data_IF_269092258153
#
_entry.id   IF_269092258153
#
_cell.length_a   1.000
_cell.length_b   1.000
_cell.length_c   1.000
_cell.angle_alpha   90.00
_cell.angle_beta   90.00
_cell.angle_gamma   90.00
#
_symmetry.space_group_name_H-M   'P 1'
#
loop_
_entity.id
_entity.type
_entity.pdbx_description
1 polymer ?
#
# COMPACT_ATOMS: atom_id res chain seq x y z
N UNK A 1 -54.11 14.02 30.36
CA UNK A 1 -52.96 12.96 30.03
C UNK A 1 -52.27 14.00 29.15
N UNK A 2 -50.69 13.61 29.71
CA UNK A 2 -49.53 14.35 28.77
C UNK A 2 -49.24 13.56 28.09
N UNK A 3 -49.15 13.75 26.91
CA UNK A 3 -48.40 12.88 26.31
C UNK A 3 -46.63 13.44 25.77
N UNK A 4 -46.17 12.63 26.34
CA UNK A 4 -44.58 12.73 26.39
C UNK A 4 -43.56 11.94 25.37
N UNK A 5 -43.37 13.35 24.10
CA UNK A 5 -43.57 12.77 23.16
C UNK A 5 -41.89 12.24 23.43
N UNK A 6 -40.95 11.44 23.35
CA UNK A 6 -39.54 10.68 23.20
C UNK A 6 -39.22 11.09 21.61
N UNK A 7 -38.42 11.78 21.86
CA UNK A 7 -37.47 12.76 20.98
C UNK A 7 -36.18 11.79 20.46
N UNK A 8 -36.32 10.47 19.62
CA UNK A 8 -35.44 9.71 20.21
C UNK A 8 -34.23 10.29 18.54
N UNK A 9 -33.68 11.21 19.54
CA UNK A 9 -31.86 11.62 18.54
C UNK A 9 -31.21 10.71 17.98
N UNK A 10 -31.61 10.39 16.70
CA UNK A 10 -30.11 9.18 15.99
C UNK A 10 -29.20 9.73 15.62
N UNK A 11 -28.98 9.78 16.45
CA UNK A 11 -26.71 10.35 16.51
C UNK A 11 -26.29 9.25 15.08
N UNK A 12 -26.78 9.73 14.48
CA UNK A 12 -25.64 9.24 13.23
C UNK A 12 -24.37 9.26 13.45
N UNK A 13 -23.31 8.93 13.83
CA UNK A 13 -21.85 8.79 13.89
C UNK A 13 -21.56 7.95 12.38
N UNK A 14 -21.53 8.95 11.66
CA UNK A 14 -20.20 8.73 10.54
C UNK A 14 -18.97 8.58 10.64
N UNK A 15 -18.92 7.30 11.01
CA UNK A 15 -17.57 6.86 10.83
C UNK A 15 -16.81 6.98 9.75
N UNK A 16 -15.71 8.55 9.72
CA UNK A 16 -15.09 9.03 8.48
C UNK A 16 -14.36 7.81 8.65
N UNK A 17 -14.53 6.62 7.58
CA UNK A 17 -13.14 5.75 7.50
C UNK A 17 -12.00 6.31 7.26
N UNK A 18 -10.71 6.42 7.69
CA UNK A 18 -9.61 6.90 8.14
C UNK A 18 -9.10 6.53 6.18
N UNK A 19 -9.26 7.34 5.33
CA UNK A 19 -8.51 7.20 3.84
C UNK A 19 -7.06 6.57 4.14
N UNK A 20 -6.72 5.21 3.91
CA UNK A 20 -5.53 4.65 3.25
C UNK A 20 -4.81 4.65 1.94
N UNK A 21 -3.73 4.40 1.56
CA UNK A 21 -3.41 4.19 0.62
C UNK A 21 -4.46 3.25 -0.09
N UNK A 22 -4.01 3.22 -2.03
CA UNK A 22 -4.35 1.79 -2.21
C UNK A 22 -3.06 0.82 -3.08
N UNK A 23 -3.12 -0.22 -3.21
CA UNK A 23 -2.10 -1.12 -3.71
C UNK A 23 -3.35 -2.69 -4.58
N UNK A 24 -2.47 -2.00 -5.93
CA UNK A 24 -3.49 -3.17 -6.65
C UNK A 24 -2.56 -3.87 -8.00
N UNK A 25 -2.66 -4.72 -8.34
CA UNK A 25 -3.15 -5.76 -8.14
C UNK A 25 -3.40 -6.63 -6.57
N UNK A 26 -4.55 -6.75 -6.05
CA UNK A 26 -4.61 -7.96 -4.58
C UNK A 26 -4.02 -9.07 -4.43
N UNK A 27 -4.31 -9.59 -6.09
CA UNK A 27 -3.45 -11.19 -5.99
C UNK A 27 -2.44 -10.78 -7.37
N UNK A 28 -1.32 -10.18 -7.43
CA UNK A 28 -0.46 -9.96 -8.45
C UNK A 28 0.19 -11.02 -9.05
N UNK A 29 0.23 -11.24 -10.29
CA UNK A 29 1.16 -12.26 -11.11
C UNK A 29 2.28 -12.12 -11.40
N UNK A 30 3.46 -13.17 -11.39
CA UNK A 30 4.60 -13.11 -11.53
C UNK A 30 4.85 -13.00 -13.37
N UNK A 31 5.30 -12.70 -13.98
CA UNK A 31 5.58 -12.79 -15.48
C UNK A 31 7.06 -12.47 -15.60
N UNK A 32 6.90 -13.00 -16.83
CA UNK A 32 8.16 -12.93 -17.37
C UNK A 32 9.04 -11.74 -17.83
N UNK A 33 10.07 -11.24 -16.97
CA UNK A 33 10.85 -9.55 -17.87
C UNK A 33 11.18 -10.19 -19.36
N UNK A 34 11.92 -8.73 -19.80
CA UNK A 34 12.53 -9.14 -21.40
C UNK A 34 13.82 -9.59 -20.73
N UNK A 35 14.44 -9.30 -19.61
CA UNK A 35 15.86 -9.93 -19.50
C UNK A 35 15.95 -11.56 -18.84
N UNK A 36 16.51 -12.32 -19.45
CA UNK A 36 17.01 -13.56 -19.34
C UNK A 36 16.63 -13.97 -17.68
N UNK A 37 16.43 -14.78 -17.08
CA UNK A 37 16.28 -15.09 -15.86
C UNK A 37 15.73 -13.87 -14.69
N UNK A 38 15.22 -13.04 -15.07
CA UNK A 38 14.49 -11.97 -14.48
C UNK A 38 13.17 -12.05 -14.67
N UNK A 39 12.16 -11.96 -13.50
CA UNK A 39 10.65 -11.93 -13.63
C UNK A 39 10.07 -10.59 -13.00
N UNK A 40 9.04 -10.31 -13.51
CA UNK A 40 8.52 -8.74 -13.67
C UNK A 40 7.13 -9.08 -12.93
N UNK A 41 7.00 -8.01 -11.58
CA UNK A 41 5.75 -7.87 -11.30
C UNK A 41 5.32 -6.42 -11.22
N UNK A 42 3.82 -6.39 -11.94
CA UNK A 42 3.36 -4.82 -12.20
C UNK A 42 2.58 -4.48 -11.57
N UNK A 43 2.83 -3.52 -10.56
CA UNK A 43 1.63 -3.08 -9.55
C UNK A 43 1.57 -1.65 -9.99
N UNK A 44 0.26 -0.81 -9.39
CA UNK A 44 -0.41 0.40 -9.04
C UNK A 44 -0.28 0.77 -7.57
N UNK A 45 -0.43 2.00 -6.92
CA UNK A 45 -0.07 2.48 -5.99
C UNK A 45 -1.26 4.09 -6.22
N UNK A 46 -2.05 4.02 -5.59
CA UNK A 46 -2.92 5.06 -4.83
C UNK A 46 -2.95 6.10 -3.91
N UNK A 47 -2.60 7.04 -3.75
CA UNK A 47 -2.10 7.60 -2.44
C UNK A 47 -3.62 8.29 -2.27
N UNK A 48 -4.67 8.36 -1.04
CA UNK A 48 -5.56 8.99 -0.75
C UNK A 48 -5.27 9.41 0.64
N UNK A 49 -4.12 9.99 0.73
CA UNK A 49 -3.89 10.19 2.35
C UNK A 49 -3.12 11.71 2.11
N UNK A 50 -3.79 12.60 2.54
CA UNK A 50 -2.96 14.41 2.44
C UNK A 50 -2.13 14.47 3.52
N UNK A 51 -1.74 13.31 4.82
CA UNK A 51 -0.80 13.33 5.61
C UNK A 51 0.62 12.97 5.08
N UNK A 52 0.70 11.86 4.05
CA UNK A 52 1.97 10.94 3.75
C UNK A 52 1.93 11.03 2.19
N UNK A 53 3.30 11.32 1.98
CA UNK A 53 3.70 11.85 0.43
C UNK A 53 4.90 11.06 0.13
N UNK A 54 5.04 9.72 1.39
CA UNK A 54 6.39 9.27 0.56
C UNK A 54 5.78 7.73 1.33
N UNK A 55 6.65 6.46 0.02
CA UNK A 55 5.70 5.06 0.19
C UNK A 55 7.28 4.46 0.23
N UNK A 56 7.61 3.42 0.80
CA UNK A 56 8.80 1.93 0.71
C UNK A 56 7.97 1.04 0.39
N UNK A 57 8.36 0.68 -0.62
CA UNK A 57 8.10 -0.65 -1.27
C UNK A 57 8.69 -2.02 -0.91
N UNK A 58 8.37 -3.03 -0.19
CA UNK A 58 8.95 -4.20 -0.56
C UNK A 58 8.19 -5.34 -0.04
N UNK A 59 9.03 -6.51 -0.48
CA UNK A 59 8.65 -7.76 -1.01
C UNK A 59 9.08 -8.81 0.07
N UNK A 60 7.89 -9.62 0.58
CA UNK A 60 8.51 -10.93 1.43
C UNK A 60 7.96 -11.74 1.45
N UNK A 61 8.50 -13.05 2.07
CA UNK A 61 8.27 -14.75 2.35
C UNK A 61 6.84 -14.56 3.04
N UNK A 62 6.42 -16.04 2.78
CA UNK A 62 5.57 -16.07 3.86
C UNK A 62 6.04 -16.42 5.35
N UNK A 63 7.01 -16.02 6.03
CA UNK A 63 7.49 -15.96 7.07
C UNK A 63 7.66 -14.02 7.34
N UNK A 64 7.33 -13.21 6.24
CA UNK A 64 7.67 -12.10 6.65
C UNK A 64 9.01 -11.81 6.47
N UNK A 65 10.50 -12.65 5.90
CA UNK A 65 11.53 -11.97 5.35
C UNK A 65 11.59 -11.49 4.18
N UNK A 66 12.38 -10.62 4.47
CA UNK A 66 12.84 -9.78 2.91
C UNK A 66 12.90 -10.81 2.03
N UNK A 67 12.54 -10.39 0.81
CA UNK A 67 13.13 -11.24 -0.70
C UNK A 67 13.48 -10.18 -1.24
N UNK A 68 14.87 -10.46 -2.10
CA UNK A 68 15.40 -9.52 -2.66
C UNK A 68 14.80 -9.07 -3.87
N UNK A 69 14.96 -7.80 -4.44
CA UNK A 69 13.66 -7.30 -6.01
C UNK A 69 14.69 -5.75 -6.07
N UNK A 70 14.92 -5.68 -7.16
CA UNK A 70 14.82 -4.54 -7.86
C UNK A 70 13.14 -3.60 -8.01
N UNK A 71 13.59 -2.07 -8.32
CA UNK A 71 12.28 -1.35 -8.75
C UNK A 71 13.29 0.19 -9.18
N UNK A 72 12.57 0.75 -10.06
CA UNK A 72 13.37 2.29 -10.52
C UNK A 72 13.06 2.51 -9.13
N UNK A 73 12.18 2.75 -7.88
CA UNK A 73 12.21 3.70 -6.65
C UNK A 73 11.85 2.57 -6.02
N UNK A 74 12.67 2.35 -4.49
CA UNK A 74 11.73 1.77 -3.57
C UNK A 74 11.24 2.84 -2.59
N UNK A 75 11.48 3.64 -2.51
CA UNK A 75 10.74 4.75 -1.94
C UNK A 75 10.36 5.99 -3.16
N UNK A 76 9.07 5.67 -2.92
CA UNK A 76 8.22 6.67 -3.63
C UNK A 76 7.84 7.87 -3.07
N UNK A 77 8.00 9.33 -4.05
CA UNK A 77 7.01 10.27 -3.28
C UNK A 77 5.72 10.27 -4.21
N UNK A 78 4.98 10.09 -3.28
CA UNK A 78 3.47 10.65 -4.20
C UNK A 78 2.70 11.53 -3.48
N UNK A 79 2.12 12.81 -4.17
CA UNK A 79 0.99 13.64 -3.38
C UNK A 79 -0.30 12.83 -3.27
N UNK A 80 -1.13 13.89 -2.72
CA UNK A 80 -2.72 13.27 -2.66
C UNK A 80 -3.46 13.14 -3.96
N UNK A 81 -3.91 12.01 -3.72
CA UNK A 81 -4.73 11.83 -4.76
C UNK A 81 -4.24 11.40 -5.92
N UNK A 82 -2.43 11.61 -6.57
CA UNK A 82 -1.70 10.62 -7.07
C UNK A 82 -1.68 9.49 -7.02
N UNK A 83 -1.75 8.80 -8.57
CA UNK A 83 -1.47 6.93 -8.44
C UNK A 83 -0.20 7.09 -9.34
N UNK A 84 0.29 5.71 -8.87
CA UNK A 84 1.52 5.68 -9.48
C UNK A 84 1.94 4.18 -9.92
N UNK A 85 2.18 3.57 -11.45
CA UNK A 85 2.63 2.41 -11.52
C UNK A 85 3.92 2.13 -11.48
N UNK A 86 4.15 1.23 -11.20
CA UNK A 86 5.92 0.58 -10.93
C UNK A 86 5.85 -1.20 -11.05
N UNK A 87 7.28 -1.39 -10.98
CA UNK A 87 7.65 -2.50 -11.78
C UNK A 87 8.46 -2.88 -10.98
N UNK A 88 8.55 -4.34 -10.55
CA UNK A 88 9.22 -4.80 -9.75
C UNK A 88 10.15 -5.84 -10.29
N UNK A 89 11.11 -6.21 -10.12
CA UNK A 89 11.92 -7.28 -10.66
C UNK A 89 12.63 -8.14 -9.79
N UNK A 90 12.07 -9.33 -9.95
CA UNK A 90 12.48 -10.83 -9.09
C UNK A 90 13.54 -11.31 -9.95
N UNK A 91 14.61 -12.04 -9.34
CA UNK A 91 15.25 -13.16 -10.10
C UNK A 91 14.31 -14.29 -10.05
N UNK A 92 14.69 -15.16 -11.00
CA UNK A 92 13.71 -16.47 -10.96
C UNK A 92 14.25 -17.42 -10.01
N UNK A 93 15.42 -17.36 -9.68
CA UNK A 93 15.78 -18.33 -8.67
C UNK A 93 15.03 -18.06 -7.55
N UNK A 94 14.07 -16.39 -7.20
CA UNK A 94 13.75 -16.31 -5.96
C UNK A 94 12.24 -16.22 -5.76
N UNK A 95 11.94 -16.21 -6.97
CA UNK A 95 10.00 -15.99 -7.77
C UNK A 95 9.45 -16.73 -6.41
N UNK A 96 9.67 -18.07 -6.25
CA UNK A 96 8.73 -19.22 -5.42
C UNK A 96 8.72 -18.64 -3.83
N UNK A 97 10.02 -18.06 -3.76
CA UNK A 97 9.63 -17.40 -2.42
C UNK A 97 8.86 -16.09 -1.91
N UNK A 98 8.78 -14.99 -3.39
CA UNK A 98 7.60 -14.16 -2.93
C UNK A 98 5.95 -14.09 -2.30
N UNK A 99 5.65 -14.21 -1.68
CA UNK A 99 4.56 -14.04 -1.01
C UNK A 99 3.77 -12.77 -0.85
N UNK A 100 4.23 -11.91 -0.50
CA UNK A 100 3.40 -10.21 -0.53
C UNK A 100 4.21 -9.19 -0.67
N UNK A 101 4.03 -8.60 -1.28
CA UNK A 101 4.47 -7.19 -1.86
C UNK A 101 3.85 -5.96 -1.14
N UNK A 102 4.33 -5.29 -0.47
CA UNK A 102 3.69 -4.19 0.73
C UNK A 102 4.43 -2.88 0.55
N UNK A 103 3.34 -1.80 0.58
CA UNK A 103 3.91 -0.35 0.23
C UNK A 103 3.51 0.22 1.48
N UNK A 104 4.12 0.95 2.25
CA UNK A 104 5.07 1.37 3.49
C UNK A 104 4.27 2.81 3.65
N UNK A 105 3.48 3.75 4.36
CA UNK A 105 3.63 4.75 4.49
C UNK A 105 4.84 5.61 5.42
N UNK A 106 5.87 6.62 4.58
CA UNK A 106 6.89 6.53 5.55
C UNK A 106 6.97 8.14 5.58
N UNK A 107 7.48 8.64 6.89
CA UNK A 107 7.35 9.57 7.50
C UNK A 107 8.71 10.52 7.16
N UNK A 108 9.23 11.63 6.55
CA UNK A 108 10.37 12.51 6.87
C UNK A 108 10.26 12.76 8.00
N UNK A 109 11.97 13.19 8.49
CA UNK A 109 12.03 13.51 9.81
C UNK A 109 11.70 15.10 10.00
N UNK A 110 11.42 15.86 8.44
CA UNK A 110 11.24 17.08 7.99
C UNK A 110 9.78 17.26 7.99
N UNK A 111 9.01 16.52 8.00
CA UNK A 111 7.24 17.02 7.69
C UNK A 111 7.10 16.55 9.17
N UNK A 112 6.85 18.63 8.91
CA UNK A 112 5.75 18.86 10.29
C UNK A 112 4.59 18.55 10.41
N UNK A 113 3.88 17.92 9.24
CA UNK A 113 2.31 17.33 9.40
C UNK A 113 2.47 15.85 9.25
N UNK A 114 3.31 15.38 9.89
CA UNK A 114 3.01 13.73 9.96
C UNK A 114 2.12 13.65 11.50
N UNK A 115 1.63 12.87 11.25
CA UNK A 115 0.22 12.31 12.52
C UNK A 115 1.03 11.25 12.94
N UNK A 116 2.12 11.02 12.74
CA UNK A 116 2.79 9.38 13.19
C UNK A 116 1.97 8.21 12.79
N UNK A 117 1.28 8.18 12.17
CA UNK A 117 0.32 7.32 12.00
C UNK A 117 1.10 6.25 10.41
N UNK A 118 1.45 5.18 10.55
CA UNK A 118 2.29 4.09 9.23
C UNK A 118 0.80 3.55 9.02
N UNK A 119 0.68 3.22 7.30
CA UNK A 119 -0.36 2.63 7.15
C UNK A 119 0.60 1.40 6.12
N UNK A 120 0.34 0.24 6.11
CA UNK A 120 0.76 -0.82 5.38
C UNK A 120 -0.48 -1.70 4.21
N UNK A 121 -0.20 -1.50 3.52
CA UNK A 121 -0.77 -2.65 2.55
C UNK A 121 -0.10 -3.19 1.97
N UNK A 122 -0.72 -4.48 1.55
CA UNK A 122 0.18 -5.67 1.32
C UNK A 122 -1.04 -6.41 0.26
N UNK A 123 -0.13 -6.83 -1.05
CA UNK A 123 -0.65 -7.44 -2.27
C UNK A 123 -0.22 -9.20 -1.86
N UNK A 124 -0.80 -10.06 -1.73
CA UNK A 124 -0.22 -11.43 -2.42
C UNK A 124 -0.56 -11.85 -3.73
N UNK A 125 1.22 -12.34 -3.45
CA UNK A 125 1.32 -13.01 -5.04
C UNK A 125 0.32 -14.04 -4.98
N UNK A 126 -0.04 -14.85 -6.49
CA UNK A 126 -0.33 -15.94 -6.60
C UNK A 126 0.63 -16.53 -6.77
#
# INVERSE_FOLDING_TARGET
MRLISIIAAAFLTSSAAAAAHELTPTYPEIEPAYVEGVSVIKMKMWNRRSDASYYEVNVYDDEWKSVPFAAPEKVMKLGYLEHKSFELYIRDADCDRVTYICTTSKQLKQDVQSTGIKSRICSRVK
#
